data_IF_823224421160
#
_entry.id   IF_823224421160
#
_cell.length_a   1.000
_cell.length_b   1.000
_cell.length_c   1.000
_cell.angle_alpha   90.00
_cell.angle_beta   90.00
_cell.angle_gamma   90.00
#
_symmetry.space_group_name_H-M   'P 1'
#
loop_
_entity.id
_entity.type
_entity.pdbx_description
1 polymer ?
#
# COMPACT_ATOMS: atom_id res chain seq x y z
N UNK A 1 11.54 -10.84 11.86
CA UNK A 1 11.09 -9.80 12.10
C UNK A 1 9.26 -9.53 12.13
N UNK A 2 8.65 -9.69 12.96
CA UNK A 2 7.30 -10.17 12.98
C UNK A 2 6.89 -8.66 12.92
N UNK A 3 6.20 -8.55 11.92
CA UNK A 3 5.50 -6.97 11.37
C UNK A 3 4.15 -7.38 11.81
N UNK A 4 3.57 -6.82 13.28
CA UNK A 4 2.64 -6.81 13.81
C UNK A 4 1.60 -5.83 12.83
N UNK A 5 0.30 -6.10 12.11
CA UNK A 5 -0.21 -5.60 11.13
C UNK A 5 -1.47 -5.71 11.25
N UNK A 6 -2.59 -4.83 11.92
CA UNK A 6 -3.90 -5.54 12.26
C UNK A 6 -4.89 -5.48 11.12
N UNK A 7 -5.84 -5.72 10.76
CA UNK A 7 -6.92 -4.93 9.79
C UNK A 7 -8.14 -4.91 10.38
N UNK A 8 -8.30 -3.88 10.07
CA UNK A 8 -10.51 -3.18 10.07
C UNK A 8 -10.83 -4.42 9.24
N UNK A 9 -11.97 -4.10 9.64
CA UNK A 9 -13.16 -5.38 8.68
C UNK A 9 -13.29 -4.77 7.18
N UNK A 10 -13.33 -3.45 7.30
CA UNK A 10 -13.35 -2.79 6.00
C UNK A 10 -12.00 -3.40 4.93
N UNK A 11 -10.90 -3.06 5.60
CA UNK A 11 -9.87 -3.60 4.78
C UNK A 11 -9.78 -5.08 4.35
N UNK A 12 -10.48 -6.31 5.34
CA UNK A 12 -10.65 -7.42 4.97
C UNK A 12 -11.52 -7.44 3.34
N UNK A 13 -12.71 -6.47 3.39
CA UNK A 13 -13.83 -7.13 2.56
C UNK A 13 -13.26 -6.25 1.26
N UNK A 14 -12.19 -5.05 1.58
CA UNK A 14 -11.73 -4.60 0.28
C UNK A 14 -10.44 -4.99 -0.25
N UNK A 15 -9.89 -6.07 0.39
CA UNK A 15 -8.97 -6.69 -0.31
C UNK A 15 -9.59 -8.18 -0.92
N UNK A 16 -10.20 -8.79 -0.06
CA UNK A 16 -11.57 -9.82 -0.52
C UNK A 16 -11.82 -9.52 -1.94
N UNK A 17 -12.69 -8.10 -2.03
CA UNK A 17 -13.45 -7.91 -3.07
C UNK A 17 -11.70 -7.06 -4.55
N UNK A 18 -11.06 -6.60 -4.50
CA UNK A 18 -10.35 -6.33 -5.08
C UNK A 18 -9.11 -7.07 -5.50
N UNK A 19 -8.80 -8.46 -4.70
CA UNK A 19 -7.23 -9.27 -4.70
C UNK A 19 -8.11 -10.44 -4.84
N UNK A 20 -8.76 -11.17 -4.12
CA UNK A 20 -9.74 -12.13 -4.21
C UNK A 20 -8.83 -12.69 -2.84
N UNK A 21 -7.94 -12.09 -2.01
CA UNK A 21 -7.62 -12.36 -0.71
C UNK A 21 -8.81 -12.63 0.48
N UNK A 22 -8.66 -14.10 1.11
CA UNK A 22 -9.23 -14.11 2.62
C UNK A 22 -8.36 -13.19 4.06
N UNK A 23 -8.94 -13.61 4.59
CA UNK A 23 -7.77 -12.63 6.02
C UNK A 23 -6.78 -13.65 5.72
N UNK A 24 -6.52 -15.22 6.26
CA UNK A 24 -5.04 -16.17 5.94
C UNK A 24 -4.07 -15.63 5.09
N UNK A 25 -4.90 -15.05 3.57
CA UNK A 25 -3.90 -14.88 2.39
C UNK A 25 -3.53 -13.43 3.09
N UNK A 26 -4.54 -12.91 3.27
CA UNK A 26 -4.07 -11.13 3.66
C UNK A 26 -3.00 -10.68 4.55
N UNK A 27 -2.68 -11.77 5.79
CA UNK A 27 -1.73 -12.38 6.58
C UNK A 27 -0.52 -12.52 5.90
N UNK A 28 -0.42 -13.50 5.00
CA UNK A 28 0.30 -13.05 4.26
C UNK A 28 0.97 -12.32 3.14
N UNK A 29 0.37 -11.53 2.42
CA UNK A 29 -0.03 -11.07 1.57
C UNK A 29 1.26 -9.96 2.15
N UNK A 30 0.91 -9.10 3.08
CA UNK A 30 1.09 -8.00 4.04
C UNK A 30 2.37 -8.15 4.03
N UNK A 31 2.68 -8.89 4.80
CA UNK A 31 4.63 -8.84 4.48
C UNK A 31 5.06 -8.32 3.73
N UNK A 32 4.66 -9.19 2.24
CA UNK A 32 5.33 -8.61 0.90
C UNK A 32 5.41 -7.19 0.87
N UNK A 33 3.69 -6.92 1.06
CA UNK A 33 3.84 -5.43 1.07
C UNK A 33 4.61 -4.04 1.91
N UNK A 34 4.63 -4.81 3.14
CA UNK A 34 5.64 -3.90 4.11
C UNK A 34 7.15 -4.10 3.38
N UNK A 35 7.54 -5.29 3.03
CA UNK A 35 8.80 -5.39 2.69
C UNK A 35 9.33 -4.64 1.28
N UNK A 36 8.85 -4.89 0.72
CA UNK A 36 9.03 -4.49 -1.16
C UNK A 36 8.34 -3.93 -1.88
N UNK A 37 7.14 -3.12 -0.52
CA UNK A 37 6.16 -2.23 -1.49
C UNK A 37 6.74 -0.93 -0.99
N UNK A 38 6.59 -0.02 -1.98
CA UNK A 38 7.04 1.69 -1.94
C UNK A 38 6.37 2.37 -0.83
N UNK A 39 6.73 2.86 -0.17
CA UNK A 39 6.60 3.77 1.23
C UNK A 39 6.42 5.19 0.81
N UNK A 40 5.51 5.68 1.64
CA UNK A 40 5.22 7.37 0.89
C UNK A 40 6.72 7.93 0.70
N UNK A 41 7.38 8.03 2.13
CA UNK A 41 8.52 8.86 1.95
C UNK A 41 9.69 8.21 1.06
N UNK A 42 9.40 7.29 0.25
CA UNK A 42 10.51 6.96 -0.80
C UNK A 42 9.79 7.08 -2.38
N UNK A 43 8.32 7.65 -2.33
CA UNK A 43 7.52 7.58 -3.59
C UNK A 43 8.04 9.12 -4.34
N UNK A 44 8.26 9.10 -5.36
CA UNK A 44 8.50 10.38 -6.30
C UNK A 44 7.66 10.60 -7.11
N UNK A 45 7.98 11.76 -7.42
CA UNK A 45 7.00 12.53 -8.85
C UNK A 45 5.44 12.46 -9.05
N UNK A 46 4.80 12.52 -9.98
CA UNK A 46 3.32 12.69 -9.72
C UNK A 46 2.52 11.13 -8.54
N UNK A 47 2.89 10.46 -8.78
CA UNK A 47 3.00 9.72 -7.71
C UNK A 47 2.89 9.66 -6.29
N UNK A 48 3.96 10.75 -5.73
CA UNK A 48 4.03 11.27 -5.02
C UNK A 48 2.90 11.91 -3.91
N UNK A 49 2.77 12.97 -5.68
CA UNK A 49 1.58 14.22 -5.36
C UNK A 49 0.15 13.29 -5.46
N UNK A 50 -0.54 12.58 -5.80
CA UNK A 50 -1.01 11.36 -5.75
C UNK A 50 -1.60 11.04 -4.67
N UNK A 51 -0.40 10.65 -3.61
CA UNK A 51 -0.65 10.11 -2.64
C UNK A 51 -0.64 11.12 -1.62
N UNK A 52 -0.07 12.06 -1.67
CA UNK A 52 -0.48 13.37 -0.83
C UNK A 52 -1.58 13.89 -1.26
N UNK A 53 -2.21 13.46 -2.25
CA UNK A 53 -4.03 14.67 -1.78
C UNK A 53 -4.71 13.34 -1.73
N UNK A 54 -4.35 12.22 -1.04
CA UNK A 54 -4.92 11.13 -0.79
C UNK A 54 -4.66 10.99 0.87
N UNK A 55 -3.67 11.49 1.39
CA UNK A 55 -3.33 11.93 2.75
C UNK A 55 -4.10 13.33 3.18
N UNK A 56 -4.19 13.95 2.51
CA UNK A 56 -5.32 15.21 3.11
C UNK A 56 -6.49 14.89 2.96
N UNK A 57 -7.71 14.65 2.14
CA UNK A 57 -8.87 14.52 1.74
C UNK A 57 -9.07 13.58 3.47
N UNK A 58 -7.93 12.39 3.83
CA UNK A 58 -8.69 11.45 4.48
C UNK A 58 -8.20 12.04 6.31
N UNK A 59 -7.03 12.95 6.39
CA UNK A 59 -6.42 13.36 7.61
C UNK A 59 -6.55 11.78 8.81
N UNK A 60 -6.32 10.68 8.13
CA UNK A 60 -6.13 9.61 9.15
C UNK A 60 -5.31 8.30 8.64
N UNK A 61 -4.49 8.75 7.53
CA UNK A 61 -3.24 7.69 6.84
C UNK A 61 -2.20 8.08 6.92
N UNK A 62 -1.39 8.19 8.35
CA UNK A 62 0.19 8.67 7.89
C UNK A 62 1.08 7.64 7.57
N UNK A 63 0.51 5.92 6.95
CA UNK A 63 1.30 5.53 6.63
C UNK A 63 0.63 4.83 4.66
N UNK A 64 1.46 5.09 4.19
CA UNK A 64 0.59 4.82 2.60
C UNK A 64 1.72 3.76 2.04
N UNK A 65 1.53 2.93 1.58
CA UNK A 65 2.09 2.05 0.78
C UNK A 65 1.88 1.98 -0.67
N UNK A 66 2.60 1.49 -1.72
CA UNK A 66 2.47 1.06 -3.06
C UNK A 66 2.85 0.05 -3.43
N UNK A 67 2.02 -1.28 -3.92
CA UNK A 67 2.64 -2.61 -4.22
C UNK A 67 1.54 -2.94 -5.12
N UNK A 68 2.27 -3.66 -6.33
CA UNK A 68 1.50 -4.29 -7.67
C UNK A 68 0.14 -3.49 -7.86
N UNK A 69 0.44 -2.36 -8.01
CA UNK A 69 -0.43 -1.20 -8.23
C UNK A 69 -1.85 -1.05 -7.52
N UNK A 70 -1.51 -1.45 -6.67
CA UNK A 70 -2.35 -0.81 -5.09
C UNK A 70 -1.88 -0.27 -4.23
N UNK A 71 -2.68 0.85 -3.41
CA UNK A 71 -2.29 1.54 -2.53
C UNK A 71 -3.08 0.95 -1.08
N UNK A 72 -1.87 0.95 0.06
CA UNK A 72 -2.32 0.38 0.99
C UNK A 72 -2.25 1.37 2.15
N UNK A 73 -3.41 1.94 2.83
CA UNK A 73 -3.64 2.94 3.64
C UNK A 73 -3.68 2.15 5.21
N UNK A 74 -2.86 2.82 5.55
CA UNK A 74 -2.73 2.21 7.62
C UNK A 74 -2.80 3.88 8.37
N UNK A 75 -3.27 3.34 9.63
CA UNK A 75 -3.35 4.35 10.25
C UNK A 75 -1.85 4.20 11.04
N UNK A 76 -1.62 5.18 11.91
CA UNK A 76 -0.69 5.28 12.88
C UNK A 76 0.01 3.83 13.64
N UNK A 77 -1.15 3.46 14.31
CA UNK A 77 -0.83 1.64 14.63
C UNK A 77 -1.07 0.88 14.13
N UNK A 78 -0.47 0.85 13.06
CA UNK A 78 -0.26 -0.39 11.77
C UNK A 78 -1.44 -0.98 11.23
N UNK A 79 -2.63 -0.24 11.51
CA UNK A 79 -3.85 -1.23 11.10
C UNK A 79 -4.05 -0.84 9.67
N UNK A 80 -4.56 -1.53 8.74
CA UNK A 80 -4.68 -1.92 7.33
C UNK A 80 -6.10 -0.75 7.30
N UNK A 81 -6.88 -0.29 6.73
CA UNK A 81 -7.83 0.92 6.76
C UNK A 81 -8.27 0.17 5.47
N UNK A 82 -7.72 0.55 4.52
CA UNK A 82 -8.53 0.20 3.26
C UNK A 82 -7.00 0.00 2.40
N UNK A 83 -7.43 -0.23 1.26
CA UNK A 83 -6.80 -0.49 -0.11
C UNK A 83 -7.26 0.44 -1.52
N UNK A 84 -6.66 0.74 -2.18
CA UNK A 84 -7.18 1.29 -2.95
C UNK A 84 -6.63 1.37 -4.52
N UNK A 85 -6.64 1.38 -6.08
CA UNK A 85 -6.33 0.77 -7.03
C UNK A 85 -5.10 2.40 -7.45
N UNK A 86 -3.95 2.23 -7.74
CA UNK A 86 -3.38 3.03 -8.19
C UNK A 86 -4.06 3.71 -9.85
N UNK A 87 -4.21 5.25 -9.57
CA UNK A 87 -5.25 5.23 -10.87
C UNK A 87 -3.97 5.13 -12.17
N UNK A 88 -4.59 4.78 -13.49
CA UNK A 88 -4.31 4.33 -14.61
C UNK A 88 -3.16 5.17 -14.95
N UNK A 89 -3.36 6.08 -14.95
CA UNK A 89 -2.37 7.28 -15.56
C UNK A 89 -1.25 6.79 -15.08
N UNK A 90 -0.93 6.48 -13.64
CA UNK A 90 0.09 6.81 -12.61
C UNK A 90 0.61 5.01 -12.61
N UNK A 91 0.44 3.73 -13.09
CA UNK A 91 0.47 2.59 -13.28
C UNK A 91 1.90 2.65 -13.98
N UNK A 92 2.48 3.04 -14.81
CA UNK A 92 3.75 2.98 -15.43
C UNK A 92 4.78 3.31 -14.49
N UNK A 93 4.62 4.53 -13.80
CA UNK A 93 5.05 5.10 -12.28
C UNK A 93 5.32 4.25 -10.99
N UNK A 94 4.22 3.53 -10.78
CA UNK A 94 4.52 2.92 -9.53
C UNK A 94 5.05 1.27 -9.81
N UNK A 95 5.32 0.79 -11.09
CA UNK A 95 5.70 -0.03 -11.71
C UNK A 95 6.95 -0.10 -11.73
N UNK A 96 7.44 1.03 -11.88
CA UNK A 96 8.94 1.75 -11.95
C UNK A 96 9.13 1.79 -11.10
N UNK A 97 8.86 2.47 -10.07
CA UNK A 97 9.21 2.72 -8.59
C UNK A 97 9.28 1.19 -8.03
N UNK A 98 8.68 0.88 -8.14
CA UNK A 98 8.82 -0.88 -7.64
C UNK A 98 9.68 -1.54 -7.86
N UNK A 99 10.12 -1.60 -9.24
CA UNK A 99 11.34 -2.05 -9.84
C UNK A 99 12.46 -1.59 -9.57
N UNK A 100 12.61 -0.16 -8.92
CA UNK A 100 13.95 0.42 -8.34
C UNK A 100 14.08 0.17 -6.80
N UNK A 101 13.08 -0.22 -5.79
CA UNK A 101 13.20 -0.64 -4.95
C UNK A 101 13.64 -2.12 -4.64
N UNK A 102 12.88 -2.79 -5.40
CA UNK A 102 13.48 -3.90 -5.28
C UNK A 102 15.13 -4.12 -5.43
N UNK A 103 15.82 -3.77 -6.77
CA UNK A 103 17.01 -3.95 -7.18
C UNK A 103 17.76 -2.91 -6.23
N UNK A 104 17.58 -2.01 -5.18
CA UNK A 104 18.22 -1.67 -4.52
C UNK A 104 18.56 -2.25 -3.13
N UNK A 105 17.50 -3.80 -2.88
CA UNK A 105 17.64 -4.36 -1.84
C UNK A 105 18.39 -5.29 -2.45
N UNK A 106 18.76 -5.65 -3.63
CA UNK A 106 19.60 -7.01 -3.88
C UNK A 106 21.09 -6.51 -4.34
#
# INVERSE_FOLDING_TARGET
>A
MSIDVKFSDHAIERVKKRLGLNKKALERHIVKVVSDGVRFDELKGKLKQYATSLYYRKNIYPKIIVYNRFIYLFDDENVLITICYVPSELIKSADQQQKYKIKKVV
#
